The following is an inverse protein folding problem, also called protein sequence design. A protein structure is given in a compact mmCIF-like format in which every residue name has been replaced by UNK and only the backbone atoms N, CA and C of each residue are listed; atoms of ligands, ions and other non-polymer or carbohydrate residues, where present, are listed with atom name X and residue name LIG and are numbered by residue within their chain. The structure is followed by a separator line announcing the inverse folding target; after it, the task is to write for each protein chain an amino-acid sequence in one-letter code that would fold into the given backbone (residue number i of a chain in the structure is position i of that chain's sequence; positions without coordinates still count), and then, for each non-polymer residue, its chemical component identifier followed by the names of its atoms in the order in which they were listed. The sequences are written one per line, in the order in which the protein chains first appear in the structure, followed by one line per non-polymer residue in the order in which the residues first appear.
data_IF_077635901117
#
_entry.id   IF_077635901117
#
_cell.length_a   1.000
_cell.length_b   1.000
_cell.length_c   1.000
_cell.angle_alpha   90.00
_cell.angle_beta   90.00
_cell.angle_gamma   90.00
#
_symmetry.space_group_name_H-M   'P 1'
#
loop_
_entity.id
_entity.type
_entity.pdbx_description
1 polymer ?
#
# COMPACT_ATOMS: atom_id res chain seq x y z
N UNK A 1 -64.52 -54.79 -33.73
CA UNK A 1 -64.19 -55.86 -32.60
C UNK A 1 -63.50 -54.74 -31.56
N UNK A 2 -64.10 -55.27 -30.01
CA UNK A 2 -63.33 -55.43 -29.12
C UNK A 2 -62.65 -53.54 -28.65
N UNK A 3 -63.03 -53.51 -27.54
CA UNK A 3 -63.20 -52.70 -26.09
C UNK A 3 -62.00 -52.19 -25.89
N UNK A 4 -61.75 -50.96 -25.65
CA UNK A 4 -61.82 -50.35 -23.78
C UNK A 4 -61.38 -48.74 -23.81
N UNK A 5 -61.95 -47.90 -22.91
CA UNK A 5 -61.88 -47.48 -22.49
C UNK A 5 -60.98 -47.02 -21.49
N UNK A 6 -60.03 -46.39 -20.97
CA UNK A 6 -59.32 -45.77 -19.82
C UNK A 6 -58.14 -44.52 -20.31
N UNK A 7 -58.59 -43.54 -19.20
CA UNK A 7 -57.92 -42.79 -18.67
C UNK A 7 -56.90 -42.83 -17.92
N UNK A 8 -55.87 -41.98 -17.64
CA UNK A 8 -54.38 -41.88 -16.94
C UNK A 8 -53.56 -41.17 -17.77
N UNK A 9 -52.32 -40.24 -17.39
CA UNK A 9 -52.71 -39.59 -16.28
C UNK A 9 -51.01 -38.65 -16.77
N UNK A 10 -51.14 -37.42 -15.87
CA UNK A 10 -49.39 -36.54 -16.20
C UNK A 10 -48.11 -37.14 -16.19
N UNK A 11 -47.11 -36.55 -17.29
CA UNK A 11 -46.34 -36.83 -16.97
C UNK A 11 -45.13 -35.68 -17.67
N UNK A 12 -44.86 -34.91 -17.25
CA UNK A 12 -43.48 -33.22 -17.43
C UNK A 12 -42.60 -34.63 -18.01
N UNK A 13 -41.90 -34.20 -19.73
CA UNK A 13 -40.92 -34.89 -20.27
C UNK A 13 -40.09 -33.66 -20.30
N UNK A 14 -38.99 -33.89 -19.08
CA UNK A 14 -37.58 -33.27 -18.78
C UNK A 14 -37.08 -33.77 -20.04
N UNK A 15 -36.93 -33.06 -20.78
CA UNK A 15 -35.22 -32.91 -22.02
C UNK A 15 -34.47 -31.61 -21.89
N UNK A 16 -33.94 -31.56 -21.21
CA UNK A 16 -32.23 -30.97 -20.87
C UNK A 16 -31.72 -30.81 -22.34
N UNK A 17 -31.18 -29.44 -22.48
CA UNK A 17 -29.93 -28.82 -23.20
C UNK A 17 -29.14 -28.61 -22.50
N UNK A 18 -28.19 -29.54 -21.82
CA UNK A 18 -26.44 -28.93 -21.54
C UNK A 18 -25.90 -28.21 -22.51
N UNK A 19 -25.69 -26.77 -22.11
CA UNK A 19 -24.46 -26.66 -22.78
C UNK A 19 -23.74 -25.81 -21.48
N UNK A 20 -22.32 -27.27 -21.40
CA UNK A 20 -21.48 -26.78 -21.01
C UNK A 20 -21.14 -25.67 -20.84
N UNK A 21 -19.96 -25.15 -19.34
CA UNK A 21 -19.90 -25.80 -18.32
C UNK A 21 -18.94 -24.74 -17.58
N UNK A 22 -19.11 -24.33 -16.35
CA UNK A 22 -18.83 -23.50 -15.35
C UNK A 22 -19.87 -23.53 -14.29
N UNK A 23 -20.00 -24.02 -13.45
CA UNK A 23 -20.98 -24.69 -12.65
C UNK A 23 -20.64 -23.46 -11.44
N UNK A 24 -21.28 -21.99 -11.80
CA UNK A 24 -21.69 -20.57 -10.96
C UNK A 24 -22.44 -21.42 -10.08
N UNK A 25 -22.66 -21.31 -8.65
CA UNK A 25 -23.06 -21.70 -8.01
C UNK A 25 -24.35 -20.16 -7.44
N UNK A 26 -25.16 -19.92 -8.35
CA UNK A 26 -26.41 -18.74 -8.00
C UNK A 26 -26.20 -18.33 -6.09
N UNK A 27 -25.93 -17.39 -5.80
CA UNK A 27 -26.96 -16.37 -4.61
C UNK A 27 -28.45 -16.75 -4.95
N UNK A 28 -28.63 -16.83 -3.70
CA UNK A 28 -30.64 -17.09 -3.39
C UNK A 28 -30.60 -15.57 -3.24
N UNK A 29 -31.69 -15.20 -4.67
CA UNK A 29 -32.88 -13.81 -4.14
C UNK A 29 -33.63 -13.94 -3.17
N UNK A 30 -32.99 -12.93 -2.44
CA UNK A 30 -33.80 -12.55 -0.78
C UNK A 30 -33.02 -12.21 -0.10
N UNK A 31 -31.41 -12.41 -0.14
CA UNK A 31 -30.35 -12.01 1.00
C UNK A 31 -30.18 -10.85 1.28
N UNK A 32 -30.00 -10.06 2.22
CA UNK A 32 -29.44 -9.35 3.16
C UNK A 32 -28.40 -8.84 2.64
N UNK A 33 -27.60 -7.42 2.80
CA UNK A 33 -26.16 -7.14 3.06
C UNK A 33 -25.33 -7.37 3.94
N UNK A 34 -26.10 -7.86 4.94
CA UNK A 34 -25.42 -7.99 6.24
C UNK A 34 -25.44 -9.69 6.75
N UNK A 35 -26.53 -10.91 6.16
CA UNK A 35 -26.54 -11.52 5.71
C UNK A 35 -25.15 -12.02 4.72
N UNK A 36 -24.81 -11.45 3.49
CA UNK A 36 -23.72 -11.66 2.88
C UNK A 36 -22.53 -11.41 3.49
N UNK A 37 -22.35 -10.16 4.54
CA UNK A 37 -21.30 -9.88 5.03
C UNK A 37 -20.84 -11.22 6.27
N UNK A 38 -22.20 -11.55 6.65
CA UNK A 38 -21.60 -12.47 7.73
C UNK A 38 -20.88 -14.03 7.09
N UNK A 39 -21.49 -14.31 6.26
CA UNK A 39 -21.01 -15.29 5.19
C UNK A 39 -19.96 -15.30 4.61
N UNK A 40 -19.53 -14.53 3.88
CA UNK A 40 -18.18 -13.51 3.49
C UNK A 40 -17.11 -13.66 4.76
N UNK A 41 -17.28 -13.29 6.05
CA UNK A 41 -16.58 -13.20 6.80
C UNK A 41 -16.34 -14.38 7.75
N UNK A 42 -17.18 -15.17 7.81
CA UNK A 42 -17.08 -16.28 8.26
C UNK A 42 -16.42 -17.57 7.28
N UNK A 43 -16.65 -17.38 6.17
CA UNK A 43 -16.43 -18.51 5.06
C UNK A 43 -14.53 -17.80 4.85
N UNK A 44 -13.97 -16.14 5.52
CA UNK A 44 -12.83 -15.72 4.82
C UNK A 44 -12.05 -16.65 6.48
N UNK A 45 -12.55 -16.46 7.34
CA UNK A 45 -12.26 -17.34 8.90
C UNK A 45 -12.04 -18.10 8.70
N UNK A 46 -12.69 -19.11 8.00
CA UNK A 46 -12.57 -20.53 7.84
C UNK A 46 -11.52 -21.22 6.60
N UNK A 47 -11.09 -19.86 6.27
CA UNK A 47 -9.92 -19.71 5.17
C UNK A 47 -10.70 -20.65 3.91
N UNK A 48 -11.95 -20.71 3.73
CA UNK A 48 -12.62 -21.18 3.05
C UNK A 48 -12.93 -20.36 1.26
N UNK A 49 -11.82 -20.79 0.66
CA UNK A 49 -11.78 -19.80 -0.53
C UNK A 49 -13.34 -20.27 -1.72
N UNK A 50 -13.42 -21.05 -1.81
CA UNK A 50 -14.60 -21.29 -2.83
C UNK A 50 -15.75 -20.49 -2.05
N UNK A 51 -15.88 -20.81 -0.56
CA UNK A 51 -17.19 -19.81 -0.19
C UNK A 51 -17.17 -17.94 -0.31
N UNK A 52 -15.55 -18.00 0.04
CA UNK A 52 -15.50 -16.51 0.37
C UNK A 52 -15.72 -15.94 -1.42
N UNK A 53 -15.03 -16.32 -2.23
CA UNK A 53 -14.83 -16.12 -3.76
C UNK A 53 -16.76 -15.56 -4.22
N UNK A 54 -17.85 -16.10 -3.53
CA UNK A 54 -18.65 -15.58 -3.73
C UNK A 54 -19.66 -14.42 -3.24
N UNK A 55 -18.58 -13.96 -2.13
CA UNK A 55 -19.12 -12.56 -1.95
C UNK A 55 -17.78 -11.57 -2.00
N UNK A 56 -16.87 -12.28 -2.52
CA UNK A 56 -15.32 -11.12 -2.50
C UNK A 56 -14.57 -11.37 -3.27
N UNK A 57 -13.85 -10.89 -4.13
CA UNK A 57 -12.52 -11.05 -4.69
C UNK A 57 -11.74 -11.54 -4.10
N UNK A 58 -11.57 -12.96 -3.45
CA UNK A 58 -10.20 -13.28 -2.01
C UNK A 58 -9.22 -12.89 -2.98
N UNK A 59 -8.65 -12.72 -3.93
CA UNK A 59 -7.58 -12.07 -4.56
C UNK A 59 -7.32 -11.26 -3.60
N UNK A 60 -7.86 -10.11 -3.56
CA UNK A 60 -8.32 -8.73 -3.05
C UNK A 60 -7.40 -8.73 -1.31
N UNK A 61 -7.64 -10.06 -0.95
CA UNK A 61 -6.90 -10.21 0.49
C UNK A 61 -5.92 -10.66 0.55
N UNK A 62 -5.83 -11.74 -0.45
CA UNK A 62 -4.45 -12.98 -0.05
C UNK A 62 -3.46 -12.34 -1.10
N UNK A 63 -3.35 -12.15 -1.96
CA UNK A 63 -2.31 -11.43 -3.05
C UNK A 63 -1.37 -10.16 -2.77
N UNK A 64 -1.90 -9.76 -1.03
CA UNK A 64 -0.44 -8.63 -0.83
C UNK A 64 0.74 -8.90 -0.88
N UNK A 65 1.38 -10.13 -1.05
CA UNK A 65 2.58 -10.33 -0.48
C UNK A 65 3.49 -11.48 -1.69
N UNK A 66 2.64 -11.99 -2.81
CA UNK A 66 3.41 -13.52 -3.41
C UNK A 66 3.43 -12.99 -5.13
N UNK A 67 4.64 -12.87 -5.56
CA UNK A 67 5.66 -13.14 -6.29
C UNK A 67 5.76 -13.97 -7.44
N UNK A 68 5.56 -15.13 -6.61
CA UNK A 68 6.30 -16.53 -7.45
C UNK A 68 5.63 -17.45 -8.05
N UNK A 69 6.64 -17.63 -8.78
CA UNK A 69 6.13 -18.97 -9.38
C UNK A 69 5.91 -20.25 -8.37
N UNK A 70 4.71 -20.95 -8.83
CA UNK A 70 4.22 -21.91 -7.83
C UNK A 70 4.79 -23.14 -8.19
N UNK A 71 5.92 -23.60 -6.56
CA UNK A 71 6.03 -25.06 -6.18
C UNK A 71 5.38 -25.60 -5.30
N UNK A 72 4.79 -26.55 -5.67
CA UNK A 72 3.41 -27.21 -4.70
C UNK A 72 4.11 -27.18 -2.43
N UNK A 73 5.61 -27.03 -2.26
CA UNK A 73 5.34 -27.17 -1.17
C UNK A 73 5.59 -25.56 -0.40
N UNK A 74 5.94 -24.74 -1.53
CA UNK A 74 6.04 -22.71 -1.36
C UNK A 74 3.99 -22.98 -0.85
N UNK A 75 3.74 -23.00 -1.86
CA UNK A 75 2.05 -22.99 -1.72
C UNK A 75 1.62 -23.71 -0.45
N UNK A 76 1.60 -24.38 0.37
CA UNK A 76 1.35 -25.06 1.36
C UNK A 76 1.55 -24.75 2.45
N UNK A 77 2.92 -23.88 2.17
CA UNK A 77 3.35 -22.87 3.30
C UNK A 77 2.64 -21.71 3.66
N UNK A 78 2.69 -20.81 2.09
CA UNK A 78 1.39 -19.98 2.24
C UNK A 78 0.29 -20.13 2.97
N UNK A 79 -0.44 -21.23 2.34
CA UNK A 79 -1.85 -21.68 3.34
C UNK A 79 -1.80 -21.46 4.46
N UNK A 80 -1.07 -22.35 5.25
CA UNK A 80 -0.92 -22.72 6.62
C UNK A 80 -0.76 -21.23 7.18
N UNK A 81 0.01 -20.08 6.19
CA UNK A 81 0.34 -19.24 7.02
C UNK A 81 -0.70 -17.85 6.63
N UNK A 82 -1.38 -18.30 5.69
CA UNK A 82 -2.65 -17.64 5.52
C UNK A 82 -3.77 -17.75 6.73
N UNK A 83 -4.28 -19.30 6.45
CA UNK A 83 -5.16 -19.91 7.72
C UNK A 83 -4.49 -19.21 8.97
N UNK A 84 -3.22 -19.21 9.32
CA UNK A 84 -2.98 -18.98 10.80
C UNK A 84 -2.97 -17.38 10.91
N UNK A 85 -3.10 -16.50 9.62
CA UNK A 85 -3.38 -14.83 10.27
C UNK A 85 -5.11 -15.33 10.17
N UNK A 86 -6.11 -15.76 9.42
CA UNK A 86 -7.36 -15.39 9.18
C UNK A 86 -8.08 -16.27 10.32
N UNK A 87 -7.75 -17.51 10.95
CA UNK A 87 -8.43 -17.91 12.03
C UNK A 87 -8.71 -16.97 13.24
N UNK A 88 -8.23 -16.29 13.86
CA UNK A 88 -8.49 -15.16 14.91
C UNK A 88 -9.58 -14.47 14.70
N UNK A 89 -9.80 -13.98 13.33
CA UNK A 89 -11.36 -12.93 12.78
C UNK A 89 -12.09 -12.99 13.92
N UNK A 90 -12.41 -11.73 14.78
CA UNK A 90 -13.79 -11.87 15.62
C UNK A 90 -14.30 -10.89 14.88
N UNK A 91 -15.57 -10.62 14.40
CA UNK A 91 -16.25 -9.31 14.46
C UNK A 91 -17.76 -9.16 14.44
N UNK A 92 -18.14 -7.98 14.41
CA UNK A 92 -19.82 -7.45 15.11
C UNK A 92 -19.68 -6.96 14.30
N UNK A 93 -20.93 -6.81 13.62
CA UNK A 93 -21.92 -6.09 12.80
C UNK A 93 -22.48 -5.31 13.76
N UNK A 94 -22.51 -3.41 13.47
CA UNK A 94 -22.94 -2.40 14.27
C UNK A 94 -24.02 -1.67 13.67
N UNK A 95 -24.05 -1.98 12.61
CA UNK A 95 -25.17 -1.09 11.62
C UNK A 95 -24.74 -1.92 10.11
N UNK A 96 -26.35 -1.24 9.57
CA UNK A 96 -26.38 -1.78 8.19
C UNK A 96 -27.30 -0.61 7.57
N UNK A 97 -27.21 -0.52 6.56
CA UNK A 97 -27.88 0.45 5.59
C UNK A 97 -27.58 -0.03 4.13
N UNK A 98 -28.96 -0.30 3.24
CA UNK A 98 -29.71 -0.96 1.97
C UNK A 98 -30.20 0.19 1.49
N UNK A 99 -29.35 -0.09 -0.23
CA UNK A 99 -30.14 0.56 -0.89
C UNK A 99 -30.68 0.01 -2.21
N UNK A 100 -31.04 0.44 -3.38
CA UNK A 100 -31.78 -0.60 -4.22
C UNK A 100 -30.49 -1.63 -4.66
N UNK A 101 -29.39 -0.65 -4.99
CA UNK A 101 -28.31 -1.69 -5.37
C UNK A 101 -27.03 -1.19 -4.65
N UNK A 102 -26.79 -0.58 -3.64
CA UNK A 102 -25.51 -0.27 -2.54
C UNK A 102 -26.00 -0.63 -1.40
N UNK A 103 -24.67 -0.82 -0.53
CA UNK A 103 -25.28 -1.22 0.80
C UNK A 103 -24.11 -1.15 1.43
N UNK A 104 -24.08 -0.75 2.80
CA UNK A 104 -22.87 -0.34 3.49
C UNK A 104 -23.39 -0.79 5.25
N UNK A 105 -22.00 -2.28 5.26
CA UNK A 105 -22.66 -2.43 6.18
C UNK A 105 -21.01 -2.54 7.30
N UNK A 106 -21.58 -1.38 8.61
CA UNK A 106 -20.45 -1.31 9.38
C UNK A 106 -20.17 -2.33 10.24
N UNK A 107 -18.87 -2.92 10.81
CA UNK A 107 -18.18 -4.12 11.04
C UNK A 107 -17.10 -3.64 12.13
N UNK A 108 -17.04 -4.09 13.22
CA UNK A 108 -15.85 -3.72 14.08
C UNK A 108 -15.66 -5.61 13.83
N UNK A 109 -14.09 -5.46 13.56
CA UNK A 109 -13.49 -6.42 13.34
C UNK A 109 -11.83 -6.54 13.94
N UNK A 110 -12.36 -7.52 14.76
CA UNK A 110 -10.96 -8.12 15.76
C UNK A 110 -9.95 -8.98 14.97
N UNK A 111 -8.71 -8.84 14.99
CA UNK A 111 -7.82 -9.94 14.51
C UNK A 111 -6.54 -9.76 15.15
N UNK A 112 -5.49 -10.75 15.29
CA UNK A 112 -4.37 -10.54 15.74
C UNK A 112 -3.59 -9.50 15.41
N UNK A 113 -2.84 -8.72 16.10
CA UNK A 113 -1.66 -7.61 15.54
C UNK A 113 -0.59 -7.83 15.09
N UNK A 114 -0.88 -8.19 13.96
CA UNK A 114 -0.04 -8.24 12.87
C UNK A 114 1.37 -7.31 12.90
N UNK A 115 1.20 -5.85 13.30
CA UNK A 115 2.40 -5.07 12.91
C UNK A 115 3.38 -5.50 14.25
N UNK A 116 2.66 -5.57 15.47
CA UNK A 116 3.61 -6.62 16.71
C UNK A 116 4.16 -7.75 16.42
N UNK A 117 3.68 -8.53 15.70
CA UNK A 117 4.11 -10.07 15.13
C UNK A 117 5.38 -9.89 13.83
N UNK A 118 4.94 -8.41 13.17
CA UNK A 118 6.25 -8.30 11.95
C UNK A 118 7.56 -7.48 12.91
N UNK A 119 7.30 -6.72 14.02
CA UNK A 119 8.03 -5.83 14.28
C UNK A 119 9.19 -6.99 15.18
N UNK A 120 8.45 -8.11 15.88
CA UNK A 120 9.05 -8.96 16.60
C UNK A 120 10.14 -9.97 15.20
N UNK A 121 9.62 -9.94 14.65
CA UNK A 121 10.02 -11.09 13.12
C UNK A 121 11.20 -10.35 12.74
N UNK A 122 11.15 -8.95 12.32
CA UNK A 122 12.25 -8.19 11.84
C UNK A 122 13.77 -8.06 12.75
N UNK A 123 13.28 -7.54 14.36
CA UNK A 123 13.94 -7.88 15.30
C UNK A 123 14.52 -9.68 14.92
N UNK A 124 14.41 -10.63 14.94
CA UNK A 124 14.74 -12.18 14.98
C UNK A 124 15.54 -12.25 13.71
N UNK A 125 14.97 -11.74 12.54
CA UNK A 125 15.75 -11.74 11.26
C UNK A 125 16.94 -10.60 11.26
N UNK A 126 16.64 -9.89 11.81
CA UNK A 126 18.29 -8.98 12.03
C UNK A 126 19.24 -9.75 12.68
N UNK A 127 19.07 -10.52 13.53
CA UNK A 127 19.68 -11.99 14.13
C UNK A 127 20.09 -12.50 13.89
N UNK A 128 19.31 -13.35 12.86
CA UNK A 128 19.52 -14.28 12.26
C UNK A 128 20.32 -14.14 11.19
N UNK A 129 20.62 -13.04 10.22
CA UNK A 129 21.54 -12.71 9.63
C UNK A 129 23.04 -12.45 10.05
N UNK A 130 23.20 -12.40 11.28
CA UNK A 130 24.67 -12.43 11.73
C UNK A 130 25.06 -14.22 12.27
N UNK A 131 24.01 -14.89 12.42
CA UNK A 131 24.42 -16.29 12.29
C UNK A 131 25.11 -17.07 11.61
N UNK A 132 25.17 -16.13 10.36
CA UNK A 132 26.73 -17.12 9.44
C UNK A 132 25.57 -18.30 8.71
N UNK A 133 24.87 -18.89 9.16
CA UNK A 133 23.94 -19.79 8.29
C UNK A 133 23.64 -19.48 6.61
N UNK A 134 23.61 -20.29 6.04
CA UNK A 134 23.21 -20.42 4.46
C UNK A 134 21.21 -19.96 3.86
N UNK A 135 21.80 -19.96 3.11
CA UNK A 135 20.70 -19.42 2.21
C UNK A 135 19.35 -20.26 2.42
N UNK A 136 19.33 -21.28 2.31
CA UNK A 136 18.55 -22.61 3.03
C UNK A 136 18.24 -22.47 3.93
N UNK A 137 18.99 -22.63 4.54
CA UNK A 137 19.06 -22.68 6.37
C UNK A 137 18.86 -21.18 7.52
N UNK A 138 18.52 -19.84 6.21
CA UNK A 138 17.92 -18.91 6.96
C UNK A 138 16.69 -18.66 6.19
N UNK A 139 15.95 -19.16 4.97
CA UNK A 139 14.59 -19.38 5.20
C UNK A 139 13.76 -20.55 5.61
N UNK A 140 14.24 -21.55 6.14
CA UNK A 140 13.63 -22.47 7.05
C UNK A 140 13.62 -21.84 8.09
N UNK A 141 14.74 -21.16 8.77
CA UNK A 141 14.49 -20.79 9.85
C UNK A 141 13.42 -19.26 9.95
N UNK A 142 13.79 -18.58 9.26
CA UNK A 142 12.79 -17.45 8.94
C UNK A 142 11.14 -17.73 9.25
N UNK A 143 10.76 -18.58 8.19
CA UNK A 143 9.15 -19.55 8.29
C UNK A 143 9.28 -19.82 9.62
N UNK A 144 10.29 -20.49 10.42
CA UNK A 144 10.03 -20.63 11.74
C UNK A 144 9.61 -20.00 12.85
N UNK A 145 10.51 -18.76 13.01
CA UNK A 145 10.29 -17.65 13.55
C UNK A 145 8.60 -17.10 13.58
N UNK A 146 8.46 -17.26 12.18
CA UNK A 146 7.42 -16.36 11.99
C UNK A 146 6.11 -17.10 12.06
N UNK A 147 6.28 -18.68 11.75
CA UNK A 147 5.07 -19.56 12.35
C UNK A 147 5.21 -19.38 13.86
N UNK A 148 6.04 -19.23 14.69
CA UNK A 148 6.07 -19.53 16.64
C UNK A 148 5.36 -17.71 16.88
N UNK A 149 5.43 -16.70 16.11
CA UNK A 149 4.91 -15.21 16.14
C UNK A 149 3.92 -15.32 15.80
N UNK A 150 3.00 -15.75 14.95
CA UNK A 150 1.62 -15.66 14.54
C UNK A 150 1.31 -16.54 15.62
N UNK A 151 1.69 -17.64 16.09
CA UNK A 151 1.25 -18.97 16.88
C UNK A 151 1.01 -18.54 18.55
N UNK A 152 1.53 -17.30 19.20
CA UNK A 152 2.25 -17.07 19.88
C UNK A 152 1.93 -16.12 20.47
N UNK A 153 1.57 -14.85 19.53
CA UNK A 153 1.15 -13.46 19.66
C UNK A 153 -0.44 -14.02 20.27
N UNK A 154 -0.56 -12.62 21.22
CA UNK A 154 -2.02 -12.89 21.99
C UNK A 154 -2.49 -11.24 22.12
N UNK A 155 -1.93 -10.10 21.90
CA UNK A 155 -2.17 -9.38 21.43
C UNK A 155 -2.90 -8.87 20.04
N UNK A 156 -4.08 -8.49 20.24
CA UNK A 156 -5.27 -8.15 19.07
C UNK A 156 -5.58 -6.45 18.51
N UNK A 157 -5.92 -6.42 17.45
CA UNK A 157 -6.25 -4.99 17.06
C UNK A 157 -7.61 -5.14 16.45
N UNK A 158 -8.56 -3.95 16.94
CA UNK A 158 -9.81 -3.82 16.07
C UNK A 158 -9.39 -2.11 15.53
N UNK A 159 -10.45 -2.77 14.49
CA UNK A 159 -10.71 -1.87 13.58
C UNK A 159 -12.31 -1.80 13.28
N UNK A 160 -13.09 -0.33 12.96
CA UNK A 160 -14.34 -0.03 12.69
C UNK A 160 -13.89 0.07 11.22
N UNK A 161 -14.48 -0.73 10.26
CA UNK A 161 -14.82 -0.64 8.74
C UNK A 161 -16.05 -0.47 7.85
N UNK A 162 -16.18 0.33 7.35
CA UNK A 162 -17.78 0.68 6.44
C UNK A 162 -17.10 -0.34 5.09
N UNK A 163 -17.96 -1.40 5.38
CA UNK A 163 -17.92 -2.57 4.10
C UNK A 163 -19.25 -1.95 2.86
N UNK A 164 -18.25 -2.01 2.03
CA UNK A 164 -19.05 -1.62 0.64
C UNK A 164 -19.80 -2.77 -0.04
N UNK A 165 -21.51 -2.81 -0.53
CA UNK A 165 -21.49 -3.34 -1.15
C UNK A 165 -22.12 -3.51 -2.53
N UNK A 166 -22.20 -3.87 -3.63
CA UNK A 166 -23.10 -3.53 -4.79
C UNK A 166 -23.68 -4.96 -5.21
N UNK A 167 -24.89 -4.63 -5.46
CA UNK A 167 -26.27 -5.82 -5.59
C UNK A 167 -26.20 -5.58 -7.18
N UNK A 168 -25.85 -7.43 -7.62
CA UNK A 168 -26.09 -8.06 -9.12
C UNK A 168 -27.25 -8.81 -9.04
N UNK A 169 -26.97 -9.97 -10.34
CA UNK A 169 -28.39 -10.48 -10.68
C UNK A 169 -28.23 -12.06 -9.58
N UNK A 170 -26.34 -12.37 -9.45
CA UNK A 170 -25.76 -13.26 -8.38
C UNK A 170 -25.86 -12.52 -7.06
N UNK A 171 -26.80 -11.60 -6.73
CA UNK A 171 -26.72 -11.13 -4.93
C UNK A 171 -26.03 -9.75 -4.93
N UNK A 172 -25.44 -9.83 -3.39
CA UNK A 172 -25.09 -8.94 -2.66
C UNK A 172 -23.32 -9.05 -3.07
N UNK A 173 -22.52 -8.38 -3.22
CA UNK A 173 -21.24 -8.67 -3.17
C UNK A 173 -20.30 -6.89 -2.89
N UNK A 174 -19.25 -7.89 -2.06
CA UNK A 174 -18.30 -6.77 -1.31
C UNK A 174 -17.85 -6.29 -2.42
N UNK A 175 -16.85 -4.74 -2.00
CA UNK A 175 -16.39 -4.20 -2.74
C UNK A 175 -15.14 -3.73 -1.99
N UNK A 176 -14.13 -4.93 -2.01
CA UNK A 176 -12.72 -4.62 -1.51
C UNK A 176 -12.31 -3.44 -1.37
N UNK A 177 -11.59 -2.70 -0.34
CA UNK A 177 -10.85 -1.64 -0.13
C UNK A 177 -9.68 -2.10 1.03
N UNK A 178 -8.91 -1.48 0.77
CA UNK A 178 -7.11 -1.51 2.09
C UNK A 178 -7.70 -1.24 3.08
N UNK A 179 -9.03 -0.86 3.39
CA UNK A 179 -9.15 -0.40 4.77
C UNK A 179 -10.11 -2.17 5.33
N UNK A 180 -10.71 -2.69 4.89
CA UNK A 180 -11.13 -3.89 4.84
C UNK A 180 -9.59 -5.12 4.91
N UNK A 181 -9.44 -4.42 4.44
CA UNK A 181 -8.01 -6.09 3.50
C UNK A 181 -7.22 -6.04 5.34
N UNK A 182 -7.23 -5.15 5.61
CA UNK A 182 -6.00 -4.57 6.74
C UNK A 182 -6.85 -4.67 8.11
N UNK A 183 -8.29 -4.85 8.42
CA UNK A 183 -9.00 -4.80 9.07
C UNK A 183 -8.74 -6.53 9.62
N UNK A 184 -9.05 -7.34 8.45
CA UNK A 184 -8.73 -8.53 8.08
C UNK A 184 -7.62 -9.49 8.13
N UNK A 185 -6.83 -8.54 7.79
CA UNK A 185 -5.26 -8.91 8.32
C UNK A 185 -4.22 -8.70 9.63
N UNK A 186 -5.25 -7.69 10.21
CA UNK A 186 -5.00 -7.39 11.92
C UNK A 186 -3.47 -6.71 11.43
N UNK A 187 -3.83 -5.29 10.39
CA UNK A 187 -2.69 -4.66 10.38
C UNK A 187 -1.33 -4.79 9.36
N UNK A 188 -1.62 -5.92 8.39
CA UNK A 188 -0.19 -6.10 8.17
C UNK A 188 -0.23 -5.51 6.76
N UNK A 189 -1.24 -4.80 6.08
CA UNK A 189 -1.45 -4.29 4.84
C UNK A 189 -0.54 -2.61 5.35
N UNK A 190 -0.96 -2.27 6.12
CA UNK A 190 -0.64 -0.73 6.77
C UNK A 190 0.80 -1.13 7.17
N UNK A 191 1.21 -1.92 7.66
CA UNK A 191 2.52 -2.31 8.21
C UNK A 191 3.36 -2.68 7.00
N UNK A 192 3.13 -3.27 5.93
CA UNK A 192 4.04 -3.22 4.83
C UNK A 192 4.23 -2.58 3.92
N UNK A 193 2.73 -1.35 4.09
CA UNK A 193 2.54 0.27 3.64
C UNK A 193 3.88 1.08 4.25
N UNK A 194 4.06 1.18 5.28
CA UNK A 194 5.16 1.39 6.45
C UNK A 194 6.59 1.00 5.71
N UNK A 195 6.85 -0.24 5.55
CA UNK A 195 7.73 -0.98 5.49
C UNK A 195 8.24 -0.76 3.47
N UNK A 196 7.33 -0.31 2.94
CA UNK A 196 7.67 -0.50 1.66
C UNK A 196 7.92 1.55 1.28
N UNK A 197 7.55 2.34 2.12
CA UNK A 197 7.97 3.78 2.05
C UNK A 197 6.58 4.34 1.25
N UNK A 198 5.07 3.55 1.25
CA UNK A 198 4.14 3.78 0.61
C UNK A 198 2.70 4.11 1.94
N UNK A 199 3.32 4.89 2.87
CA UNK A 199 2.62 5.25 4.08
C UNK A 199 1.27 5.36 3.81
N UNK A 200 0.29 4.98 3.85
CA UNK A 200 -1.26 4.52 4.02
C UNK A 200 -1.50 4.45 5.29
N UNK A 201 -1.36 5.06 5.99
CA UNK A 201 -1.50 4.65 7.47
C UNK A 201 -1.92 6.00 8.25
N UNK A 202 -2.75 6.89 8.64
CA UNK A 202 -3.31 7.73 9.87
C UNK A 202 -2.35 8.34 10.40
N UNK A 203 -1.28 8.91 9.90
CA UNK A 203 -0.57 10.12 10.55
C UNK A 203 -1.32 11.19 9.19
N UNK A 204 -1.19 12.47 9.98
CA UNK A 204 -1.73 13.34 8.96
C UNK A 204 -0.89 14.06 7.49
N UNK A 205 -1.53 12.96 7.03
CA UNK A 205 -1.27 12.97 5.43
C UNK A 205 -0.51 13.92 4.66
N UNK A 206 -1.10 15.53 5.53
CA UNK A 206 -0.08 16.67 5.34
C UNK A 206 1.80 16.55 5.09
N UNK A 207 1.46 16.09 6.76
CA UNK A 207 3.15 15.99 7.26
C UNK A 207 3.87 14.52 6.57
N UNK A 208 3.19 13.81 6.19
CA UNK A 208 3.91 12.23 5.64
C UNK A 208 4.20 13.02 4.12
N UNK A 209 3.47 13.79 3.19
CA UNK A 209 4.13 14.68 2.02
C UNK A 209 4.43 15.74 2.38
N UNK A 210 4.74 16.40 3.73
CA UNK A 210 6.00 17.10 3.53
C UNK A 210 7.34 16.48 4.01
N UNK A 211 7.41 15.76 4.85
CA UNK A 211 8.38 14.90 4.77
C UNK A 211 9.00 14.26 3.26
N UNK A 212 8.19 13.63 2.61
CA UNK A 212 8.58 13.90 1.58
C UNK A 212 9.08 14.29 0.61
N UNK A 213 8.68 16.03 0.36
CA UNK A 213 8.99 16.92 -0.12
C UNK A 213 10.52 17.32 0.15
N UNK A 214 10.81 17.13 1.82
CA UNK A 214 11.84 17.36 2.51
C UNK A 214 12.96 16.97 2.19
N UNK A 215 12.54 15.35 2.01
CA UNK A 215 13.55 14.20 1.71
C UNK A 215 13.91 14.32 0.03
N UNK A 216 13.24 14.43 -0.96
CA UNK A 216 13.41 15.27 -2.15
C UNK A 216 14.34 16.10 -2.55
N UNK A 217 14.11 16.99 -2.10
CA UNK A 217 14.76 18.57 -1.60
C UNK A 217 16.06 18.60 -1.81
N UNK A 218 16.69 17.41 -0.22
CA UNK A 218 18.03 17.48 0.49
C UNK A 218 18.31 16.08 -0.91
N UNK A 219 17.92 15.25 -0.98
CA UNK A 219 18.50 14.06 -2.03
C UNK A 219 18.49 14.83 -3.53
N UNK A 220 17.63 14.78 -4.12
CA UNK A 220 17.61 15.04 -5.89
C UNK A 220 17.84 16.64 -5.94
N UNK A 221 17.59 17.49 -5.33
CA UNK A 221 17.70 19.14 -5.66
C UNK A 221 19.03 19.64 -4.89
N UNK A 222 19.48 19.16 -3.70
CA UNK A 222 20.45 19.64 -2.72
C UNK A 222 21.80 18.67 -3.53
N UNK A 223 21.56 17.96 -2.97
CA UNK A 223 22.98 16.69 -3.07
C UNK A 223 23.43 16.23 -4.29
N UNK A 224 22.62 15.75 -5.22
CA UNK A 224 22.65 14.97 -6.35
C UNK A 224 22.32 16.00 -7.62
N UNK A 225 21.60 17.26 -7.10
CA UNK A 225 21.90 18.48 -8.38
C UNK A 225 23.05 19.60 -7.71
N UNK A 226 22.64 20.50 -7.43
CA UNK A 226 23.09 21.62 -7.06
C UNK A 226 25.07 21.61 -6.50
N UNK A 227 24.84 20.68 -5.31
CA UNK A 227 25.92 20.55 -4.65
C UNK A 227 27.11 20.14 -5.30
N UNK A 228 26.53 18.90 -5.87
CA UNK A 228 27.50 17.80 -7.08
C UNK A 228 28.15 19.00 -8.50
N UNK A 229 27.18 20.01 -8.84
CA UNK A 229 26.61 20.76 -9.83
C UNK A 229 28.34 21.51 -8.92
N UNK A 230 27.99 22.78 -8.37
CA UNK A 230 28.78 23.85 -7.89
C UNK A 230 30.11 23.01 -7.40
N UNK A 231 30.40 21.76 -6.95
CA UNK A 231 31.70 21.09 -7.12
C UNK A 231 32.76 20.97 -8.12
N UNK A 232 31.44 20.47 -8.69
CA UNK A 232 31.93 20.20 -10.51
C UNK A 232 32.79 21.56 -10.79
N UNK A 233 31.76 22.77 -11.02
CA UNK A 233 32.42 23.75 -11.49
C UNK A 233 33.95 24.73 -10.80
N UNK A 234 33.76 23.92 -8.87
CA UNK A 234 34.74 24.88 -8.76
C UNK A 234 36.33 24.01 -8.99
N UNK A 235 36.26 22.31 -8.92
CA UNK A 235 37.18 21.53 -9.30
C UNK A 235 37.07 20.17 -10.23
N UNK A 236 36.03 20.33 -10.97
CA UNK A 236 35.89 19.21 -12.34
C UNK A 236 35.29 17.99 -11.28
N UNK A 237 34.81 17.63 -10.34
CA UNK A 237 34.72 16.29 -9.56
C UNK A 237 33.53 16.54 -8.87
N UNK A 238 32.28 15.48 -8.22
CA UNK A 238 31.47 15.61 -7.80
C UNK A 238 31.92 15.90 -6.11
N UNK A 239 30.68 16.52 -5.72
CA UNK A 239 30.88 16.80 -4.03
C UNK A 239 31.46 16.13 -2.75
N UNK A 240 31.65 14.54 -3.46
CA UNK A 240 32.77 13.31 -2.84
C UNK A 240 34.18 13.40 -3.40
N UNK A 241 34.36 13.95 -4.02
CA UNK A 241 35.55 13.62 -5.40
C UNK A 241 35.62 13.22 -6.12
N UNK A 242 34.44 12.66 -6.59
CA UNK A 242 34.23 11.36 -7.52
C UNK A 242 34.28 12.15 -9.38
N UNK A 243 34.19 11.24 -10.31
CA UNK A 243 34.30 11.62 -11.47
C UNK A 243 32.86 11.66 -11.72
N UNK A 244 31.88 12.81 -12.17
CA UNK A 244 30.75 13.79 -12.85
C UNK A 244 30.62 13.36 -13.93
N UNK A 245 29.56 12.93 -14.22
CA UNK A 245 28.86 13.36 -15.71
C UNK A 245 28.10 14.10 -15.80
N UNK A 246 28.90 15.54 -15.88
CA UNK A 246 27.92 16.83 -15.98
C UNK A 246 25.95 16.72 -17.62
N UNK A 247 26.55 15.91 -18.12
CA UNK A 247 25.53 15.89 -19.08
C UNK A 247 24.77 15.19 -18.17
N UNK A 248 24.58 13.80 -18.36
CA UNK A 248 24.01 13.38 -17.19
C UNK A 248 23.38 13.59 -15.74
N UNK A 249 23.88 14.36 -15.22
CA UNK A 249 23.42 14.68 -13.74
C UNK A 249 22.38 16.32 -14.36
N UNK A 250 22.87 16.94 -15.69
CA UNK A 250 21.99 18.28 -15.95
C UNK A 250 20.52 16.96 -16.13
N UNK A 251 20.59 15.80 -17.08
CA UNK A 251 19.12 15.11 -17.43
C UNK A 251 18.48 15.04 -16.11
N UNK A 252 19.05 14.63 -14.56
CA UNK A 252 18.46 14.15 -13.83
C UNK A 252 17.91 14.89 -13.39
N UNK A 253 18.94 16.27 -13.42
CA UNK A 253 18.21 17.83 -12.79
C UNK A 253 16.91 17.86 -13.45
N UNK A 254 16.99 18.07 -14.45
CA UNK A 254 15.54 18.44 -15.64
C UNK A 254 14.53 17.45 -15.11
N UNK A 255 14.71 16.22 -15.02
CA UNK A 255 13.59 15.37 -14.59
C UNK A 255 12.78 15.32 -13.24
N UNK A 256 14.07 15.78 -12.32
CA UNK A 256 14.01 16.10 -10.91
C UNK A 256 12.79 17.63 -11.31
N UNK A 257 12.84 18.24 -11.55
CA UNK A 257 12.63 19.66 -11.48
C UNK A 257 10.85 19.88 -12.29
N UNK A 258 10.41 18.56 -12.95
CA UNK A 258 9.29 18.29 -13.20
C UNK A 258 8.45 17.82 -12.04
N UNK A 259 8.94 17.25 -11.34
CA UNK A 259 8.09 16.86 -9.94
C UNK A 259 7.62 18.23 -8.89
N UNK A 260 8.42 19.26 -9.15
CA UNK A 260 8.40 20.36 -8.42
C UNK A 260 6.99 21.21 -8.47
N UNK A 261 6.42 21.24 -9.77
CA UNK A 261 5.25 22.25 -9.36
C UNK A 261 4.20 21.44 -8.77
N UNK A 262 4.14 20.09 -9.19
CA UNK A 262 3.66 19.18 -7.72
C UNK A 262 3.60 19.53 -6.50
N UNK A 263 4.67 19.59 -5.47
CA UNK A 263 4.91 20.09 -4.46
C UNK A 263 4.68 21.54 -4.18
N UNK A 264 4.86 22.32 -5.47
CA UNK A 264 4.71 23.65 -4.83
C UNK A 264 2.75 23.59 -4.89
N UNK A 265 2.38 23.17 -5.59
CA UNK A 265 0.22 23.22 -5.57
C UNK A 265 0.24 22.65 -3.97
N UNK A 266 0.92 21.52 -3.93
CA UNK A 266 0.58 21.02 -2.52
C UNK A 266 0.78 21.30 -1.71
N UNK A 267 1.73 22.32 -1.29
CA UNK A 267 2.15 23.39 -0.26
C UNK A 267 1.35 24.62 -0.53
N UNK A 268 0.71 25.51 -1.10
CA UNK A 268 0.28 26.07 -1.52
C UNK A 268 -1.59 26.00 -1.05
N UNK A 269 -1.58 24.66 -0.87
CA UNK A 269 -2.92 23.99 -0.21
C UNK A 269 -3.06 24.01 0.88
N UNK A 270 -2.11 24.02 1.37
CA UNK A 270 -1.94 23.25 3.07
C UNK A 270 -2.55 24.23 4.06
N UNK A 271 -3.41 24.46 4.76
CA UNK A 271 -4.12 24.69 6.42
C UNK A 271 -3.07 26.16 6.47
N UNK A 272 -4.01 27.51 6.14
CA UNK A 272 -2.83 28.31 7.03
C UNK A 272 -2.55 28.53 8.29
N UNK A 273 -3.78 27.89 8.90
CA UNK A 273 -3.91 27.66 10.61
C UNK A 273 -2.58 27.31 10.99
N UNK A 274 -2.42 26.25 10.53
CA UNK A 274 -1.54 24.68 10.87
C UNK A 274 -0.14 24.97 10.44
N UNK A 275 0.45 25.21 8.89
CA UNK A 275 1.44 25.42 7.99
C UNK A 275 1.86 26.76 7.84
N UNK A 276 1.95 27.69 8.37
CA UNK A 276 1.81 29.01 8.26
C UNK A 276 3.51 29.08 7.83
N UNK A 277 4.21 28.67 8.82
CA UNK A 277 5.66 28.54 8.65
C UNK A 277 5.92 28.40 7.31
N UNK A 278 5.89 26.75 7.28
CA UNK A 278 6.27 26.32 6.33
C UNK A 278 5.89 26.77 5.00
N UNK A 279 4.63 27.25 4.56
CA UNK A 279 4.14 28.06 3.55
C UNK A 279 5.56 29.30 3.48
N UNK A 280 5.67 29.77 4.32
CA UNK A 280 6.58 31.35 4.46
C UNK A 280 7.66 31.14 4.25
N UNK A 281 8.73 29.80 4.35
CA UNK A 281 9.48 29.76 4.12
C UNK A 281 10.01 28.70 3.00
N UNK A 282 8.81 27.70 2.31
CA UNK A 282 8.49 27.46 1.17
C UNK A 282 8.65 28.63 0.13
N UNK A 283 7.88 29.78 0.44
CA UNK A 283 7.47 30.76 -0.73
C UNK A 283 9.27 31.48 -1.08
N UNK A 284 9.97 31.44 -0.21
CA UNK A 284 11.48 31.93 -0.34
C UNK A 284 12.04 30.58 -1.28
N UNK A 285 12.22 29.26 -0.47
CA UNK A 285 12.75 28.12 -0.88
C UNK A 285 12.59 27.99 -2.28
N UNK A 286 11.49 27.91 -2.96
CA UNK A 286 11.02 27.45 -4.27
C UNK A 286 11.28 28.57 -5.40
N UNK A 287 11.54 29.79 -5.21
CA UNK A 287 12.17 30.76 -6.29
C UNK A 287 13.48 30.17 -6.19
N UNK A 288 13.83 30.40 -5.42
CA UNK A 288 15.51 30.26 -5.14
C UNK A 288 15.61 28.60 -5.72
N UNK A 289 15.18 27.46 -5.81
CA UNK A 289 15.67 26.74 -6.81
C UNK A 289 15.60 26.87 -8.37
N UNK A 290 14.30 27.85 -8.47
CA UNK A 290 14.22 28.18 -10.13
C UNK A 290 15.43 29.33 -10.25
N UNK A 291 15.57 30.19 -9.37
CA UNK A 291 16.81 30.96 -9.53
C UNK A 291 17.93 29.92 -10.01
N UNK A 292 18.18 28.97 -9.17
CA UNK A 292 19.57 28.69 -9.33
C UNK A 292 19.36 27.70 -10.65
N UNK A 293 18.38 26.77 -10.86
CA UNK A 293 18.13 25.86 -12.31
C UNK A 293 18.63 26.64 -12.77
N UNK A 294 17.80 27.72 -13.53
CA UNK A 294 17.99 29.10 -14.75
C UNK A 294 19.14 29.56 -14.69
N UNK A 295 19.96 29.53 -13.51
CA UNK A 295 20.85 30.12 -13.73
C UNK A 295 22.17 28.62 -14.45
N UNK A 296 21.98 27.50 -13.87
CA UNK A 296 22.54 26.26 -14.71
C UNK A 296 22.08 26.12 -15.83
N UNK A 297 21.10 26.51 -16.57
CA UNK A 297 20.36 26.28 -17.93
C UNK A 297 20.96 27.15 -18.67
N UNK A 298 20.97 28.30 -18.26
CA UNK A 298 21.53 29.34 -19.19
C UNK A 298 23.05 30.10 -18.95
N UNK A 299 23.57 29.44 -18.30
CA UNK A 299 24.99 29.34 -18.29
C UNK A 299 25.92 27.56 -18.06
N UNK A 300 25.76 26.72 -19.00
CA UNK A 300 25.85 25.27 -18.48
C UNK A 300 27.23 25.44 -17.87
N UNK A 301 27.24 24.06 -16.81
CA UNK A 301 28.42 24.06 -16.18
C UNK A 301 29.25 23.91 -16.53
N UNK A 302 31.11 24.26 -16.58
CA UNK A 302 31.54 23.77 -17.08
C UNK A 302 32.70 23.30 -15.97
N UNK A 303 34.12 22.41 -15.92
CA UNK A 303 34.80 22.38 -14.94
C UNK A 303 35.77 23.44 -14.90
N UNK A 304 36.24 23.53 -13.55
CA UNK A 304 36.99 24.31 -13.25
C UNK A 304 37.39 25.55 -13.75
N UNK A 305 35.33 26.08 -13.80
CA UNK A 305 35.39 27.34 -14.27
C UNK A 305 35.79 28.25 -12.89
N UNK A 306 36.48 28.93 -12.30
CA UNK A 306 36.32 29.88 -11.53
C UNK A 306 35.84 31.04 -11.55
N UNK A 307 35.49 31.59 -12.38
CA UNK A 307 34.46 32.66 -13.05
C UNK A 307 33.07 32.74 -12.86
N UNK A 308 32.50 31.21 -12.49
CA UNK A 308 31.44 31.08 -12.05
C UNK A 308 30.84 31.28 -10.75
N UNK A 309 29.83 32.55 -10.80
CA UNK A 309 29.61 32.78 -9.36
C UNK A 309 28.11 31.79 -8.89
N UNK A 310 28.29 30.29 -9.35
CA UNK A 310 27.08 29.47 -8.71
C UNK A 310 27.24 29.28 -7.38
N UNK A 311 26.34 30.04 -6.56
CA UNK A 311 26.56 29.96 -5.11
C UNK A 311 24.75 29.44 -4.46
N UNK A 312 25.20 28.41 -3.77
CA UNK A 312 23.88 27.09 -3.59
C UNK A 312 23.65 27.92 -1.72
N UNK A 313 24.70 28.88 -1.06
CA UNK A 313 24.45 29.11 0.21
C UNK A 313 23.10 29.83 1.07
N UNK A 314 22.65 30.25 -0.08
CA UNK A 314 20.79 30.55 0.40
C UNK A 314 20.10 29.31 0.52
N UNK A 315 20.21 28.87 -0.72
CA UNK A 315 19.41 27.59 -1.22
C UNK A 315 19.51 26.51 0.60
N UNK A 316 20.29 26.32 1.11
CA UNK A 316 21.21 25.51 2.40
C UNK A 316 20.21 26.05 3.24
N UNK A 317 19.79 27.65 3.37
CA UNK A 317 19.82 28.37 4.49
C UNK A 317 18.08 28.15 4.58
N UNK A 318 17.18 28.18 3.30
CA UNK A 318 16.12 27.65 3.46
C UNK A 318 15.65 26.76 3.12
N UNK A 319 16.37 25.50 2.79
CA UNK A 319 16.19 24.11 3.23
C UNK A 319 16.49 23.35 4.42
N UNK A 320 17.58 23.81 5.01
CA UNK A 320 17.86 23.63 6.50
C UNK A 320 16.36 23.81 6.97
N UNK A 321 16.45 25.22 6.94
CA UNK A 321 14.74 26.36 8.21
C UNK A 321 13.73 25.18 7.83
N UNK A 322 13.56 24.69 6.58
CA UNK A 322 12.28 23.72 6.05
C UNK A 322 12.19 22.34 6.58
N UNK A 323 13.34 22.08 6.43
CA UNK A 323 13.87 20.53 7.23
C UNK A 323 13.23 20.35 8.53
N UNK A 324 13.97 21.71 9.18
CA UNK A 324 13.48 22.18 10.85
C UNK A 324 12.21 22.15 11.05
N UNK A 325 11.38 22.76 10.28
CA UNK A 325 10.00 23.34 10.54
C UNK A 325 9.16 21.92 9.91
N UNK A 326 9.63 20.70 9.56
CA UNK A 326 8.83 19.76 9.23
C UNK A 326 9.09 18.74 10.17
N UNK A 327 10.32 19.06 10.92
CA UNK A 327 11.01 17.89 11.95
C UNK A 327 10.44 18.26 13.11
N UNK A 328 9.55 19.28 13.37
CA UNK A 328 8.81 19.97 14.43
C UNK A 328 7.45 19.80 14.43
N UNK A 329 6.78 19.11 13.41
CA UNK A 329 5.57 18.65 13.07
C UNK A 329 5.43 17.02 13.00
N UNK A 330 6.39 16.80 14.16
CA UNK A 330 6.49 15.19 14.41
C UNK A 330 6.67 14.80 16.26
#
# INVERSE_FOLDING_TARGET
MKKFLFLFLLIPLVLSLAACGGEGVTAKKGETAEQSVEKALNAIKAADIEAASKYIDYNEIVNAGSTGTPDTEDEKKSEEMSKAILKNIEYKILESSEEEKTAVVKTEITNLDMSNVMAEFISQLFSLAFSGLNEEQLNEKSFEIFTNLVSSETKTVTKTVDINLSKSEEGWRIVGDDALADALTGGLVSFSDSMNGNNENSGNSDTDKLQEISNWLIGKVWNEGFVDIQHYIARGKSSTGQTLDIEFTLEQLDATMKKKADYDSFIGGLAEEQYSQIKSIWGRLSPEIDSLYDQIKGTPPVANDASNSFDTGKLEQYMDAFTDAVDDLN
#
